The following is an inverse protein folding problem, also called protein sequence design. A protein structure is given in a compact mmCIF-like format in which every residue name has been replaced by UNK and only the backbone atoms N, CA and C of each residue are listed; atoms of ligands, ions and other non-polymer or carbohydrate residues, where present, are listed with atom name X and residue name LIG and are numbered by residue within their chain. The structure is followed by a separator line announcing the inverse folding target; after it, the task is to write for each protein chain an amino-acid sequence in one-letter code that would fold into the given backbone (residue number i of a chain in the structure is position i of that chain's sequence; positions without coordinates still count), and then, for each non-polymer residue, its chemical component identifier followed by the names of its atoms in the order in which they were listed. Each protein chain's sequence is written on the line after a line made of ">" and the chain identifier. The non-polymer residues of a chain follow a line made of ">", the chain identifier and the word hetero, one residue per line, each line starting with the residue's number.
data_IF_221355443717
#
_entry.id   IF_221355443717
#
_cell.length_a   1.000
_cell.length_b   1.000
_cell.length_c   1.000
_cell.angle_alpha   90.00
_cell.angle_beta   90.00
_cell.angle_gamma   90.00
#
_symmetry.space_group_name_H-M   'P 1'
#
loop_
_entity.id
_entity.type
_entity.pdbx_description
1 polymer ?
#
# COMPACT_ATOMS: atom_id res chain seq x y z
N UNK A 1 -5.16 9.91 -26.15
CA UNK A 1 -4.22 10.22 -25.72
C UNK A 1 -3.71 8.53 -24.68
N UNK A 2 -2.95 7.50 -25.16
CA UNK A 2 -2.43 6.23 -24.52
C UNK A 2 -1.60 6.92 -23.53
N UNK A 3 -1.43 5.64 -22.53
CA UNK A 3 -1.72 6.00 -21.31
C UNK A 3 -0.24 6.82 -20.95
N UNK A 4 -0.57 7.88 -20.12
CA UNK A 4 0.64 8.87 -19.41
C UNK A 4 1.24 8.07 -18.11
N UNK A 5 2.43 7.80 -18.07
CA UNK A 5 3.43 7.45 -16.91
C UNK A 5 3.29 8.36 -16.10
N UNK A 6 3.92 7.61 -14.77
CA UNK A 6 3.71 8.55 -13.33
C UNK A 6 4.38 7.91 -12.62
N UNK A 7 5.17 8.67 -12.01
CA UNK A 7 6.33 8.35 -10.71
C UNK A 7 5.64 8.99 -9.46
N UNK A 8 5.50 7.87 -8.15
CA UNK A 8 5.12 8.03 -7.05
C UNK A 8 6.09 7.50 -5.90
N UNK A 9 6.17 8.14 -4.98
CA UNK A 9 6.78 7.69 -3.65
C UNK A 9 5.86 7.89 -2.63
N UNK A 10 5.69 6.92 -1.83
CA UNK A 10 4.56 6.46 -1.27
C UNK A 10 4.71 5.95 0.41
N UNK A 11 4.27 6.37 1.22
CA UNK A 11 4.05 5.52 2.46
C UNK A 11 3.15 4.30 2.84
N UNK A 12 3.45 3.42 3.14
CA UNK A 12 2.36 2.65 3.45
C UNK A 12 2.86 1.72 5.03
N UNK A 13 1.52 2.10 5.55
CA UNK A 13 1.46 0.98 6.82
C UNK A 13 0.82 -0.03 7.31
N UNK A 14 1.28 -1.00 7.28
CA UNK A 14 0.43 -2.40 7.47
C UNK A 14 -0.57 -2.70 8.67
N UNK A 15 -1.27 -3.59 8.85
CA UNK A 15 -1.78 -3.63 10.13
C UNK A 15 -2.74 -2.86 10.25
N UNK A 16 -2.98 -2.11 9.59
CA UNK A 16 -4.28 -1.45 9.67
C UNK A 16 -4.86 -1.25 8.30
N UNK A 17 -6.10 -1.24 8.13
CA UNK A 17 -6.80 -0.79 7.06
C UNK A 17 -7.97 0.52 7.21
N UNK A 18 -8.51 1.45 6.21
CA UNK A 18 -9.68 2.60 6.89
C UNK A 18 -10.55 2.45 5.60
N UNK A 19 -11.26 3.21 5.97
CA UNK A 19 -13.04 3.71 4.64
C UNK A 19 -12.01 3.78 3.39
N UNK A 20 -11.10 5.03 3.28
CA UNK A 20 -10.74 5.47 2.34
C UNK A 20 -9.48 4.39 1.55
N UNK A 21 -8.97 4.18 2.13
CA UNK A 21 -7.35 3.07 2.47
C UNK A 21 -6.20 4.04 1.82
N UNK A 22 -6.55 5.50 2.81
CA UNK A 22 -5.73 6.09 3.16
C UNK A 22 -5.68 6.80 4.53
N UNK A 23 -5.01 7.28 5.50
CA UNK A 23 -4.98 8.28 6.47
C UNK A 23 -5.83 9.27 6.86
N UNK A 24 -6.85 9.19 5.79
CA UNK A 24 -8.12 10.42 6.19
C UNK A 24 -9.01 9.58 6.17
N UNK A 25 -9.37 8.59 6.04
CA UNK A 25 -10.61 7.68 6.39
C UNK A 25 -10.21 6.90 8.17
N UNK A 26 -12.02 6.44 8.67
CA UNK A 26 -11.76 6.08 9.94
C UNK A 26 -11.45 4.43 9.56
N UNK A 27 -10.62 4.01 10.64
CA UNK A 27 -10.18 2.82 11.27
C UNK A 27 -10.97 1.99 11.03
N UNK A 28 -11.17 0.69 10.08
CA UNK A 28 -11.98 -0.52 9.61
C UNK A 28 -11.61 -1.94 9.98
N UNK A 29 -10.04 -1.84 9.92
CA UNK A 29 -9.25 -3.19 10.05
C UNK A 29 -8.38 -3.44 10.71
N UNK A 30 -7.74 -3.97 11.59
CA UNK A 30 -6.45 -4.30 12.31
C UNK A 30 -5.71 -5.71 12.24
N UNK A 31 -5.08 -5.53 12.34
CA UNK A 31 -4.13 -7.67 11.92
C UNK A 31 -2.79 -7.29 12.36
N UNK A 32 -2.35 -8.68 12.82
CA UNK A 32 -0.32 -8.44 13.37
C UNK A 32 0.25 -8.11 11.79
N UNK A 33 1.20 -7.95 12.79
CA UNK A 33 2.45 -8.03 11.41
C UNK A 33 3.93 -8.69 11.91
N UNK A 34 3.60 -8.89 12.28
CA UNK A 34 5.16 -9.64 13.74
C UNK A 34 5.83 -10.67 12.51
N UNK A 35 4.76 -11.19 11.87
CA UNK A 35 4.50 -12.18 10.88
C UNK A 35 5.59 -11.91 9.60
N UNK A 36 6.01 -10.43 9.36
CA UNK A 36 6.26 -10.12 7.62
C UNK A 36 7.73 -9.63 7.94
N UNK A 37 8.77 -10.21 7.22
CA UNK A 37 9.86 -9.46 7.27
C UNK A 37 10.25 -8.50 5.71
N UNK A 38 11.56 -8.03 5.90
CA UNK A 38 11.86 -7.50 4.82
C UNK A 38 11.79 -8.27 3.54
N UNK A 39 12.14 -9.27 3.76
CA UNK A 39 12.34 -10.03 2.62
C UNK A 39 11.35 -10.89 2.06
N UNK A 40 9.93 -10.56 3.30
CA UNK A 40 8.89 -11.39 2.18
C UNK A 40 7.99 -9.90 1.52
N UNK A 41 8.34 -8.61 2.07
CA UNK A 41 7.84 -7.70 1.14
C UNK A 41 8.32 -7.58 -0.02
N UNK A 42 10.09 -7.62 0.04
CA UNK A 42 10.57 -7.39 -1.22
C UNK A 42 10.40 -8.94 -2.20
N UNK A 43 10.06 -9.59 -1.64
CA UNK A 43 9.02 -10.78 -2.74
C UNK A 43 8.24 -10.39 -3.18
N UNK A 44 7.12 -9.73 -2.43
CA UNK A 44 5.82 -9.67 -2.59
C UNK A 44 5.65 -8.26 -3.44
N UNK A 45 6.26 -7.47 -3.21
CA UNK A 45 6.69 -6.24 -4.27
C UNK A 45 6.94 -6.71 -5.58
N UNK A 46 7.89 -8.16 -6.31
CA UNK A 46 8.23 -8.65 -7.67
C UNK A 46 6.77 -8.85 -8.17
N UNK A 47 5.70 -9.50 -7.09
CA UNK A 47 4.49 -10.34 -7.48
C UNK A 47 3.62 -8.91 -8.25
N UNK A 48 3.76 -7.81 -7.70
CA UNK A 48 3.03 -6.34 -8.53
C UNK A 48 3.46 -6.04 -9.44
N UNK A 49 4.94 -5.76 -10.00
CA UNK A 49 5.38 -5.82 -11.01
C UNK A 49 5.06 -6.28 -12.18
N UNK A 50 4.35 -5.67 -13.76
CA UNK A 50 3.85 -5.93 -14.58
C UNK A 50 2.62 -5.62 -14.70
N UNK A 51 1.76 -6.30 -15.67
CA UNK A 51 0.32 -5.63 -15.75
C UNK A 51 -0.71 -6.54 -14.51
N UNK A 52 -1.36 -5.38 -13.74
CA UNK A 52 -2.17 -6.16 -12.73
C UNK A 52 -3.28 -5.60 -13.28
N UNK A 53 -4.57 -5.98 -12.01
CA UNK A 53 -5.98 -5.65 -12.40
C UNK A 53 -6.09 -5.46 -10.66
N UNK A 54 -6.16 -4.14 -11.32
CA UNK A 54 -6.81 -3.20 -9.23
C UNK A 54 -8.52 -2.90 -9.56
N UNK A 55 -9.01 -2.96 -8.77
CA UNK A 55 -9.89 -2.45 -8.19
C UNK A 55 -10.07 -1.15 -7.41
N UNK A 56 -10.49 0.15 -8.11
CA UNK A 56 -10.20 1.36 -7.80
C UNK A 56 -11.24 1.23 -6.45
N UNK A 57 -10.77 2.33 -5.69
CA UNK A 57 -11.38 2.32 -4.25
C UNK A 57 -12.65 2.95 -4.53
N UNK A 58 -13.48 2.52 -3.55
CA UNK A 58 -15.02 3.48 -3.35
C UNK A 58 -14.79 5.13 -3.16
N UNK A 59 -14.08 5.74 -2.53
CA UNK A 59 -13.10 6.80 -2.65
C UNK A 59 -12.59 7.60 -3.60
N UNK A 60 -13.11 7.62 -4.67
CA UNK A 60 -12.66 8.04 -6.20
C UNK A 60 -12.91 8.61 -7.05
N UNK A 61 -12.78 9.52 -7.58
CA UNK A 61 -13.36 9.93 -8.63
C UNK A 61 -13.60 9.75 -9.92
N UNK A 62 -13.90 8.39 -9.66
CA UNK A 62 -14.64 7.61 -10.99
C UNK A 62 -16.34 7.97 -10.87
N UNK A 63 -16.49 7.68 -12.68
CA UNK A 63 -18.08 7.97 -12.26
C UNK A 63 -19.26 6.22 -12.43
N UNK A 64 -19.97 6.40 -11.95
CA UNK A 64 -21.23 5.10 -11.81
C UNK A 64 -22.79 5.73 -11.98
N UNK A 65 -22.80 5.37 -13.57
CA UNK A 65 -24.39 6.25 -13.66
C UNK A 65 -24.58 7.42 -13.05
N UNK A 66 -23.82 7.99 -14.08
CA UNK A 66 -24.26 9.68 -13.91
C UNK A 66 -23.13 10.47 -12.57
N UNK A 67 -22.89 9.72 -11.17
CA UNK A 67 -22.63 10.16 -10.02
C UNK A 67 -21.35 9.26 -9.91
N UNK A 68 -20.19 10.18 -8.77
CA UNK A 68 -19.00 9.70 -8.55
C UNK A 68 -19.33 9.07 -7.99
N UNK A 69 -17.96 7.77 -7.39
CA UNK A 69 -18.07 6.76 -6.53
C UNK A 69 -18.50 7.79 -4.94
N UNK A 70 -17.34 8.10 -4.43
CA UNK A 70 -17.56 9.21 -3.50
C UNK A 70 -18.19 9.96 -3.38
N UNK A 71 -19.51 9.73 -3.87
CA UNK A 71 -20.90 11.12 -3.96
C UNK A 71 -21.29 9.66 -3.15
N UNK A 72 -21.28 8.51 -3.89
CA UNK A 72 -22.52 7.27 -3.37
C UNK A 72 -21.61 7.13 -1.79
N UNK A 73 -20.81 6.99 -1.80
CA UNK A 73 -19.89 6.82 -0.33
C UNK A 73 -20.26 7.42 1.01
N UNK A 74 -20.27 9.28 0.32
CA UNK A 74 -20.55 9.86 1.61
C UNK A 74 -22.07 10.14 1.88
N UNK A 75 -22.66 9.93 0.92
CA UNK A 75 -24.06 10.03 1.23
C UNK A 75 -24.79 8.83 1.53
N UNK A 76 -23.71 7.69 1.85
CA UNK A 76 -24.60 6.63 2.65
C UNK A 76 -25.49 5.35 1.65
N UNK A 77 -25.08 5.58 0.42
CA UNK A 77 -25.81 5.31 -1.17
C UNK A 77 -25.52 3.88 -1.38
N UNK A 78 -26.10 2.54 -1.25
CA UNK A 78 -25.26 1.45 -1.78
C UNK A 78 -24.94 1.56 -3.52
N UNK A 79 -24.01 1.35 -3.85
CA UNK A 79 -23.70 1.32 -5.35
C UNK A 79 -23.96 0.23 -6.06
N UNK A 80 -24.92 1.13 -7.31
CA UNK A 80 -25.99 0.28 -7.98
C UNK A 80 -25.21 -1.02 -8.61
N UNK A 81 -24.09 -1.17 -8.76
CA UNK A 81 -23.24 -2.15 -8.87
C UNK A 81 -21.84 -2.36 -8.81
N UNK A 82 -21.17 -3.60 -8.76
CA UNK A 82 -19.51 -3.59 -8.46
C UNK A 82 -18.60 -2.61 -9.13
N UNK A 83 -17.74 -2.01 -8.29
CA UNK A 83 -16.38 -1.32 -8.91
C UNK A 83 -16.38 -2.32 -9.76
N UNK A 84 -15.80 -1.96 -11.42
CA UNK A 84 -15.54 -3.06 -12.07
C UNK A 84 -13.83 -3.01 -12.13
N UNK A 85 -13.11 -3.80 -12.29
CA UNK A 85 -11.57 -3.95 -12.28
C UNK A 85 -10.79 -3.64 -12.75
N UNK A 86 -9.64 -2.88 -13.35
CA UNK A 86 -9.56 -2.08 -14.57
C UNK A 86 -7.44 -2.99 -14.94
N UNK A 87 -7.08 -3.22 -15.75
CA UNK A 87 -5.89 -3.28 -15.99
C UNK A 87 -4.94 -2.48 -15.82
N UNK A 88 -3.76 -1.89 -15.43
CA UNK A 88 -3.06 -1.36 -15.18
C UNK A 88 -1.46 -1.64 -15.30
N UNK A 89 -0.38 -1.03 -15.42
CA UNK A 89 0.63 -1.16 -16.13
C UNK A 89 1.69 -1.40 -14.73
N UNK A 90 2.47 -1.88 -13.73
CA UNK A 90 3.50 -1.18 -12.92
C UNK A 90 5.06 -1.15 -13.65
N UNK A 91 5.48 -0.39 -14.11
CA UNK A 91 6.93 -0.70 -14.45
C UNK A 91 8.06 -0.58 -14.08
N UNK A 92 8.28 -0.18 -12.68
CA UNK A 92 8.89 -0.09 -11.73
C UNK A 92 7.91 -0.23 -10.13
N UNK A 93 8.99 -1.03 -9.56
CA UNK A 93 8.35 -0.97 -7.72
C UNK A 93 9.46 -1.28 -6.56
N UNK A 94 9.87 -0.26 -6.29
CA UNK A 94 11.06 -0.58 -5.14
C UNK A 94 10.83 -0.31 -3.98
N UNK A 95 11.55 -0.44 -3.35
CA UNK A 95 11.61 -0.36 -1.91
C UNK A 95 12.49 0.41 -1.35
N UNK A 96 12.19 1.91 -0.95
CA UNK A 96 12.88 2.81 -0.52
C UNK A 96 13.71 2.80 0.97
N UNK A 97 12.98 2.05 1.99
CA UNK A 97 13.14 1.91 3.12
C UNK A 97 12.16 0.95 4.31
N UNK A 98 12.60 0.52 5.24
CA UNK A 98 11.66 -0.54 5.79
C UNK A 98 12.66 -0.19 6.98
N UNK A 99 11.53 -0.48 8.42
CA UNK A 99 11.69 -0.14 9.63
C UNK A 99 13.04 -1.16 10.24
N UNK A 100 14.47 -0.63 10.57
CA UNK A 100 15.03 -1.49 11.10
C UNK A 100 15.35 -1.39 12.69
N UNK A 101 15.99 -2.12 13.49
CA UNK A 101 15.60 -2.07 14.81
C UNK A 101 16.12 -0.64 15.47
N UNK A 102 16.97 0.17 14.45
CA UNK A 102 17.45 1.25 14.77
C UNK A 102 16.62 2.73 14.50
N UNK A 103 15.82 2.42 13.80
CA UNK A 103 14.76 3.69 13.55
C UNK A 103 13.74 3.22 14.21
N UNK A 104 13.60 4.24 15.33
CA UNK A 104 13.00 4.82 16.47
C UNK A 104 12.27 6.19 15.84
N UNK A 105 10.71 6.61 15.93
CA UNK A 105 9.49 5.81 15.25
C UNK A 105 9.34 6.28 14.43
N UNK A 106 8.24 5.67 13.76
CA UNK A 106 7.14 6.18 12.03
C UNK A 106 7.27 7.91 12.32
N UNK A 107 8.15 8.68 11.40
CA UNK A 107 7.09 9.61 12.00
C UNK A 107 5.81 10.42 11.55
N UNK A 108 5.12 9.38 10.67
CA UNK A 108 3.78 9.60 10.29
C UNK A 108 2.93 9.75 11.83
N UNK A 109 3.34 9.07 12.69
CA UNK A 109 2.14 9.25 14.04
C UNK A 109 1.95 10.53 14.71
N UNK A 110 3.02 11.30 14.03
CA UNK A 110 3.14 12.61 14.33
C UNK A 110 1.64 13.40 13.18
N UNK A 111 1.15 12.46 12.37
CA UNK A 111 0.18 13.31 11.66
C UNK A 111 -0.94 12.59 12.11
N UNK A 112 -1.04 11.75 13.13
CA UNK A 112 -2.30 11.34 13.99
C UNK A 112 -2.23 12.16 15.57
N UNK A 113 -1.25 13.45 15.82
CA UNK A 113 -1.41 13.89 16.43
C UNK A 113 -0.45 13.40 18.12
N UNK A 114 0.16 12.15 17.88
CA UNK A 114 0.57 11.80 18.92
C UNK A 114 2.63 12.52 19.73
N UNK A 115 2.56 12.98 20.50
CA UNK A 115 3.35 13.13 20.89
C UNK A 115 4.02 12.40 21.31
N UNK A 116 5.62 11.30 20.68
CA UNK A 116 6.60 11.20 21.46
C UNK A 116 7.39 11.45 22.22
N UNK A 117 6.81 10.74 23.19
CA UNK A 117 7.45 10.54 24.62
C UNK A 117 8.83 10.05 24.49
N UNK A 118 10.46 11.23 24.66
CA UNK A 118 11.42 9.85 24.08
C UNK A 118 11.63 8.70 25.42
N UNK A 119 11.81 7.52 24.98
CA UNK A 119 12.15 6.39 25.93
C UNK A 119 13.34 6.91 26.31
N UNK A 120 13.76 7.71 27.64
CA UNK A 120 14.81 7.73 28.31
C UNK A 120 14.98 6.32 28.66
N UNK A 121 16.68 6.28 28.10
CA UNK A 121 17.59 5.21 28.07
C UNK A 121 17.72 4.90 29.59
N UNK A 122 17.20 4.66 30.80
CA UNK A 122 17.75 3.94 31.92
C UNK A 122 16.99 3.58 32.79
N UNK A 123 17.17 2.28 32.74
CA UNK A 123 16.74 2.11 34.35
C UNK A 123 16.56 0.27 34.16
N UNK A 124 17.61 -0.25 34.90
CA UNK A 124 18.39 -1.26 35.40
C UNK A 124 17.43 -2.00 36.83
N UNK A 125 17.03 -3.39 36.16
CA UNK A 125 16.70 -4.42 37.36
C UNK A 125 16.68 -3.97 38.79
N UNK A 126 15.68 -4.22 39.28
CA UNK A 126 15.26 -4.76 40.46
C UNK A 126 14.25 -5.47 41.02
N UNK A 127 14.10 -7.00 41.50
CA UNK A 127 13.18 -7.45 42.49
C UNK A 127 11.57 -7.19 42.56
N UNK A 128 10.67 -7.84 42.83
CA UNK A 128 10.92 -9.71 43.27
C UNK A 128 9.32 -9.90 43.37
N UNK A 129 9.06 -11.40 42.96
CA UNK A 129 8.15 -12.56 43.17
C UNK A 129 6.89 -12.35 43.32
N UNK A 130 6.02 -12.81 42.65
CA UNK A 130 4.79 -14.18 43.74
C UNK A 130 4.95 -15.30 42.25
N UNK A 131 4.79 -16.37 42.93
CA UNK A 131 4.91 -17.97 42.78
C UNK A 131 3.64 -18.30 42.62
N UNK A 132 3.93 -19.86 42.06
CA UNK A 132 3.35 -21.01 42.29
C UNK A 132 2.47 -21.58 40.50
N UNK A 133 2.61 -22.79 40.30
CA UNK A 133 3.26 -24.08 40.20
C UNK A 133 2.82 -24.65 39.10
N UNK A 134 3.73 -26.02 39.65
CA UNK A 134 3.16 -27.28 38.90
C UNK A 134 3.02 -27.25 37.58
N UNK A 135 3.72 -28.22 36.57
CA UNK A 135 4.53 -29.61 37.05
C UNK A 135 3.87 -30.70 36.01
N UNK A 136 5.40 -31.36 35.47
CA UNK A 136 4.97 -33.10 34.49
C UNK A 136 4.22 -32.81 33.66
N UNK A 137 3.99 -33.56 32.38
CA UNK A 137 5.53 -34.86 31.76
C UNK A 137 5.18 -34.76 30.12
N UNK A 138 6.46 -35.29 30.47
CA UNK A 138 6.67 -35.69 29.00
C UNK A 138 6.09 -37.17 28.18
N UNK A 139 4.94 -36.87 27.55
CA UNK A 139 4.48 -38.30 26.71
C UNK A 139 5.13 -38.36 25.28
N UNK A 140 5.92 -38.95 24.95
CA UNK A 140 5.87 -39.85 23.75
C UNK A 140 5.06 -40.89 23.42
N UNK A 141 4.71 -40.74 22.15
CA UNK A 141 4.38 -41.79 21.53
C UNK A 141 4.02 -41.48 20.25
N UNK A 142 5.13 -42.78 18.95
CA UNK A 142 4.78 -42.85 17.93
C UNK A 142 3.64 -43.73 17.96
N UNK A 143 3.53 -43.96 16.11
CA UNK A 143 2.70 -44.60 15.90
C UNK A 143 3.12 -44.51 14.12
N UNK A 144 3.68 -45.40 13.68
CA UNK A 144 3.69 -45.84 12.32
C UNK A 144 2.43 -46.63 11.38
N UNK A 145 2.99 -46.23 9.94
CA UNK A 145 1.92 -47.73 9.14
C UNK A 145 0.60 -46.86 8.77
N UNK A 146 0.62 -46.32 7.29
CA UNK A 146 0.37 -47.05 6.10
C UNK A 146 0.82 -46.86 5.16
N UNK A 147 1.29 -47.80 4.12
CA UNK A 147 1.62 -47.42 3.18
C UNK A 147 1.20 -48.30 1.62
N UNK A 148 0.88 -46.49 0.92
CA UNK A 148 0.27 -47.43 -0.58
C UNK A 148 1.35 -46.61 -1.35
N UNK A 149 1.90 -47.77 -2.57
CA UNK A 149 2.64 -47.17 -3.29
C UNK A 149 2.31 -47.13 -5.19
N UNK A 150 2.48 -45.90 -5.51
CA UNK A 150 2.29 -46.21 -7.06
C UNK A 150 3.70 -45.23 -7.76
N UNK A 151 4.42 -45.75 -8.31
CA UNK A 151 5.60 -45.30 -8.60
C UNK A 151 5.77 -44.54 -10.00
N UNK A 152 6.34 -43.85 -10.43
CA UNK A 152 6.72 -42.33 -11.77
C UNK A 152 6.40 -42.42 -12.44
N UNK A 153 5.62 -41.36 -13.45
CA UNK A 153 5.40 -40.98 -14.26
C UNK A 153 5.61 -39.56 -14.57
N UNK A 154 6.76 -39.45 -15.63
CA UNK A 154 7.39 -38.58 -16.17
C UNK A 154 6.56 -37.53 -17.02
N UNK A 155 6.37 -36.25 -16.82
CA UNK A 155 5.50 -35.67 -17.68
C UNK A 155 6.04 -34.32 -17.46
N UNK A 156 7.14 -33.88 -18.40
CA UNK A 156 7.31 -32.59 -18.47
C UNK A 156 6.22 -31.43 -18.49
N UNK A 157 5.42 -30.83 -17.91
CA UNK A 157 5.04 -29.87 -17.87
C UNK A 157 5.14 -28.46 -18.05
N UNK A 158 4.98 -28.01 -18.73
CA UNK A 158 5.00 -26.38 -19.29
C UNK A 158 5.06 -25.49 -17.47
N UNK A 159 6.45 -24.91 -17.39
CA UNK A 159 6.38 -23.62 -16.09
C UNK A 159 5.39 -22.44 -17.13
N UNK A 160 4.92 -22.36 -17.50
CA UNK A 160 4.03 -21.18 -18.61
C UNK A 160 2.82 -20.98 -18.15
N UNK A 161 2.48 -19.92 -17.27
CA UNK A 161 1.49 -19.62 -17.44
C UNK A 161 0.31 -19.57 -15.45
N UNK A 162 1.03 -19.44 -14.72
CA UNK A 162 0.18 -18.96 -13.36
C UNK A 162 0.87 -17.66 -13.30
N UNK A 163 0.64 -16.56 -14.05
CA UNK A 163 1.27 -15.23 -13.30
C UNK A 163 -0.52 -14.85 -12.64
N UNK A 164 -0.26 -15.44 -11.17
CA UNK A 164 -0.73 -14.74 -10.53
C UNK A 164 -1.86 -13.49 -11.12
N UNK A 165 -3.20 -14.05 -10.94
CA UNK A 165 -4.47 -13.00 -10.65
C UNK A 165 -4.36 -12.87 -9.08
N UNK A 166 -3.80 -12.12 -8.47
CA UNK A 166 -4.36 -11.60 -7.26
C UNK A 166 -5.69 -10.92 -7.21
N UNK A 167 -6.95 -11.70 -6.74
CA UNK A 167 -8.19 -10.70 -6.44
C UNK A 167 -7.80 -9.88 -5.62
N UNK A 168 -8.56 -8.65 -6.07
CA UNK A 168 -8.49 -7.36 -4.99
C UNK A 168 -9.84 -8.23 -4.04
N UNK A 169 -9.59 -7.85 -2.72
CA UNK A 169 -10.47 -7.83 -1.55
C UNK A 169 -11.72 -6.85 -2.24
N UNK A 170 -12.87 -7.11 -1.87
CA UNK A 170 -14.01 -6.23 -2.29
C UNK A 170 -14.02 -5.29 -1.18
N UNK A 171 -13.69 -3.94 -1.19
CA UNK A 171 -13.58 -3.46 -0.01
C UNK A 171 -14.64 -2.33 0.29
N UNK A 172 -15.60 -2.57 1.55
CA UNK A 172 -17.09 -2.68 2.04
C UNK A 172 -16.56 -1.80 3.05
N UNK A 173 -17.22 0.00 3.24
CA UNK A 173 -17.39 0.37 4.32
C UNK A 173 -18.08 -0.23 5.35
N UNK A 174 -17.69 -1.30 6.51
CA UNK A 174 -18.73 -1.55 7.62
C UNK A 174 -19.42 -0.61 8.25
N UNK A 175 -18.84 0.80 8.06
CA UNK A 175 -19.63 1.77 8.98
C UNK A 175 -20.73 2.04 8.44
N UNK A 176 -21.01 1.43 6.85
CA UNK A 176 -22.44 1.87 6.16
C UNK A 176 -23.00 0.92 6.14
N UNK A 177 -22.38 -0.70 6.46
CA UNK A 177 -23.48 -2.27 5.80
C UNK A 177 -23.18 -2.60 7.28
N UNK A 178 -22.59 -2.61 8.49
CA UNK A 178 -22.99 -3.66 9.83
C UNK A 178 -23.54 -2.33 10.99
N UNK A 179 -24.61 -2.16 11.05
CA UNK A 179 -25.49 -1.48 12.42
C UNK A 179 -24.62 -1.92 13.68
N UNK A 180 -23.45 -2.76 13.62
CA UNK A 180 -23.20 -3.91 15.17
C UNK A 180 -21.58 -3.70 14.86
N UNK A 181 -20.87 -2.42 13.68
CA UNK A 181 -19.71 -1.85 13.84
C UNK A 181 -19.42 -1.22 14.99
N UNK A 182 -18.50 -1.79 15.58
CA UNK A 182 -17.69 -0.98 16.39
C UNK A 182 -16.30 -0.20 15.83
N UNK A 183 -16.20 1.00 16.01
CA UNK A 183 -14.96 1.52 15.74
C UNK A 183 -13.22 1.38 16.54
N UNK A 184 -12.83 0.62 15.36
CA UNK A 184 -11.17 0.16 16.18
C UNK A 184 -10.85 1.84 16.91
N UNK A 185 -10.21 2.12 18.05
CA UNK A 185 -9.59 2.63 18.92
C UNK A 185 -8.26 3.15 17.91
N UNK A 186 -8.11 4.06 18.00
CA UNK A 186 -6.59 4.43 17.52
C UNK A 186 -5.59 3.62 18.38
N UNK A 187 -4.07 3.34 17.30
CA UNK A 187 -3.46 2.87 17.57
C UNK A 187 -2.68 3.45 18.78
N UNK A 188 -2.68 2.59 19.80
CA UNK A 188 -1.90 3.04 20.93
C UNK A 188 -0.33 3.02 20.81
N UNK A 189 0.88 3.75 21.61
CA UNK A 189 2.11 4.07 21.17
C UNK A 189 3.01 2.45 21.21
N UNK A 190 2.48 1.41 21.59
CA UNK A 190 3.06 0.08 21.59
C UNK A 190 2.46 -0.83 20.28
N UNK A 191 1.35 -0.41 19.60
CA UNK A 191 1.03 -0.91 18.66
C UNK A 191 2.20 -1.43 17.44
N UNK A 192 2.67 -2.42 17.42
CA UNK A 192 3.60 -2.94 16.29
C UNK A 192 3.05 -2.68 14.91
N UNK A 193 3.23 -1.24 14.31
CA UNK A 193 2.33 -1.21 12.83
C UNK A 193 4.18 -1.00 12.23
N UNK A 194 4.23 -1.83 11.34
CA UNK A 194 4.84 -1.65 10.32
C UNK A 194 4.90 -1.11 8.91
N UNK A 195 5.61 0.10 9.03
CA UNK A 195 5.62 0.82 8.07
C UNK A 195 6.67 0.70 6.72
N UNK A 196 6.51 1.60 5.85
CA UNK A 196 7.88 1.49 4.64
C UNK A 196 7.55 2.05 3.73
N UNK A 197 8.52 2.69 2.67
CA UNK A 197 8.74 3.63 1.52
C UNK A 197 8.69 3.07 -0.07
N UNK A 198 8.22 3.07 -0.52
CA UNK A 198 7.57 1.95 -2.31
C UNK A 198 8.07 3.78 -3.24
N UNK A 199 8.75 3.25 -4.52
CA UNK A 199 9.09 4.17 -5.26
C UNK A 199 8.32 3.23 -6.24
N UNK A 200 7.22 3.89 -7.17
CA UNK A 200 6.36 3.15 -8.00
C UNK A 200 6.02 3.75 -9.51
N UNK A 201 6.31 3.53 -10.13
CA UNK A 201 6.60 4.12 -11.86
C UNK A 201 5.10 3.00 -12.28
N UNK A 202 4.17 3.33 -12.73
CA UNK A 202 3.10 3.06 -13.43
C UNK A 202 2.24 4.04 -14.53
N UNK A 203 1.13 2.95 -15.13
CA UNK A 203 0.47 4.12 -15.87
C UNK A 203 -0.53 4.60 -15.31
N UNK A 204 -1.20 5.55 -16.34
CA UNK A 204 -2.66 6.53 -15.81
C UNK A 204 -3.59 5.11 -15.46
N UNK A 205 -4.47 5.89 -14.46
CA UNK A 205 -5.15 4.91 -13.34
C UNK A 205 -4.91 3.98 -12.89
N UNK A 206 -3.90 3.80 -12.53
CA UNK A 206 -3.17 3.18 -11.07
C UNK A 206 -3.72 3.87 -9.62
N UNK A 207 -4.01 3.32 -9.02
CA UNK A 207 -3.98 3.69 -7.76
C UNK A 207 -3.50 3.24 -6.60
N UNK A 208 -2.41 3.93 -6.39
CA UNK A 208 -0.84 3.77 -5.35
C UNK A 208 -1.99 2.81 -4.08
N UNK A 209 -3.53 3.61 -3.25
CA UNK A 209 -4.27 3.39 -2.40
C UNK A 209 -4.16 1.90 -2.45
N UNK A 210 -4.44 1.45 -3.78
CA UNK A 210 -4.96 -0.30 -3.55
C UNK A 210 -4.20 -0.92 -3.80
N UNK A 211 -3.06 -0.49 -4.59
CA UNK A 211 -1.93 -0.90 -4.96
C UNK A 211 -1.48 -1.56 -3.44
N UNK A 212 -0.95 -0.26 -2.29
CA UNK A 212 -0.24 -0.67 -0.98
C UNK A 212 -1.45 -2.09 -0.48
N UNK A 213 -3.13 -1.54 -0.57
CA UNK A 213 -3.73 -2.60 0.19
C UNK A 213 -3.93 -4.17 -0.20
N UNK A 214 -3.49 -4.39 -1.57
CA UNK A 214 -3.72 -5.46 -2.37
C UNK A 214 -2.17 -6.28 -1.86
N UNK A 215 -1.29 -5.51 -2.00
CA UNK A 215 0.21 -5.64 -1.19
C UNK A 215 0.09 -6.44 0.04
N UNK A 216 -0.26 -5.63 1.31
CA UNK A 216 -0.67 -6.07 2.58
C UNK A 216 -1.30 -7.23 2.65
N UNK A 217 -2.17 -7.35 1.83
CA UNK A 217 -3.20 -8.70 1.50
C UNK A 217 -2.74 -9.99 1.17
N UNK A 218 -1.87 -9.49 0.38
CA UNK A 218 -0.69 -10.92 -0.34
C UNK A 218 0.19 -10.73 1.00
N UNK A 219 0.46 -10.12 1.76
CA UNK A 219 1.74 -10.38 3.19
C UNK A 219 0.45 -10.89 4.22
N UNK A 220 -0.95 -11.42 4.09
CA UNK A 220 -1.43 -11.73 4.92
C UNK A 220 -1.59 -10.66 6.12
N UNK A 221 -1.85 -9.57 5.80
CA UNK A 221 -2.53 -8.60 6.61
C UNK A 221 -3.22 -7.24 5.93
N UNK A 222 -3.63 -6.39 6.49
CA UNK A 222 -4.06 -5.32 6.06
C UNK A 222 -3.28 -3.65 5.86
N UNK A 223 -4.09 -2.72 5.17
CA UNK A 223 -2.77 -1.87 4.94
C UNK A 223 -3.50 -0.47 4.10
N UNK A 224 -2.70 0.80 5.03
CA UNK A 224 -3.20 1.70 4.47
C UNK A 224 -2.25 2.86 3.77
N UNK A 225 -2.55 3.58 2.94
CA UNK A 225 -1.27 4.63 2.38
C UNK A 225 -1.76 5.53 3.74
N UNK A 226 -0.13 6.65 4.25
CA UNK A 226 -0.25 7.30 5.41
C UNK A 226 0.28 8.57 4.43
N UNK A 227 1.82 8.83 3.51
CA UNK A 227 1.69 10.02 2.73
C UNK A 227 2.11 9.61 0.83
N UNK A 228 2.16 10.38 -0.22
CA UNK A 228 2.23 10.34 -1.37
C UNK A 228 2.28 11.39 -1.99
N UNK A 229 4.03 11.30 -2.62
CA UNK A 229 4.28 12.38 -3.48
C UNK A 229 4.21 11.61 -4.55
N UNK A 230 3.93 12.73 -5.56
CA UNK A 230 3.91 12.28 -7.32
C UNK A 230 5.15 13.16 -7.57
N UNK A 231 6.12 12.37 -8.00
CA UNK A 231 7.39 12.66 -8.36
C UNK A 231 8.03 13.50 -9.81
N UNK A 232 7.10 12.49 -10.84
CA UNK A 232 7.17 12.49 -12.34
C UNK A 232 5.12 12.25 -12.84
N UNK A 233 5.08 13.16 -13.45
CA UNK A 233 4.33 12.50 -14.76
C UNK A 233 4.85 13.14 -16.29
N UNK A 234 4.76 11.68 -16.75
CA UNK A 234 5.37 11.59 -18.13
C UNK A 234 6.24 12.58 -18.69
N UNK A 235 7.04 12.81 -17.99
CA UNK A 235 8.49 13.81 -18.60
C UNK A 235 8.37 14.85 -17.59
N UNK A 236 7.37 15.24 -16.96
CA UNK A 236 7.39 16.33 -15.98
C UNK A 236 8.00 16.14 -14.86
N UNK A 237 8.73 16.13 -14.19
CA UNK A 237 9.97 16.31 -12.61
C UNK A 237 9.36 16.95 -11.96
N UNK A 238 9.22 16.81 -10.76
CA UNK A 238 9.13 17.70 -9.78
C UNK A 238 10.62 17.89 -9.82
N UNK A 239 10.66 19.55 -9.10
CA UNK A 239 12.37 20.36 -9.24
C UNK A 239 12.82 20.13 -10.29
N UNK A 240 12.39 19.83 -11.64
CA UNK A 240 13.05 19.90 -12.77
C UNK A 240 12.58 21.34 -13.47
N UNK A 241 13.04 21.54 -14.65
CA UNK A 241 13.04 23.15 -15.20
C UNK A 241 11.97 23.21 -15.36
N UNK A 242 10.98 22.81 -15.77
CA UNK A 242 9.40 23.10 -15.75
C UNK A 242 8.54 23.32 -14.78
N UNK A 243 8.91 22.86 -13.39
CA UNK A 243 8.20 22.99 -12.07
C UNK A 243 8.77 24.80 -11.83
N UNK A 244 7.81 25.10 -11.12
CA UNK A 244 8.11 26.67 -10.44
C UNK A 244 7.82 25.84 -8.84
N UNK A 245 8.68 26.71 -7.83
CA UNK A 245 8.22 26.39 -6.62
C UNK A 245 7.67 28.25 -6.10
N UNK A 246 6.65 28.07 -5.34
CA UNK A 246 5.48 29.41 -4.88
C UNK A 246 6.25 30.56 -4.57
N UNK A 247 7.94 30.73 -4.36
CA UNK A 247 8.27 31.96 -4.01
C UNK A 247 9.11 32.37 -5.59
N UNK A 248 8.54 31.77 -6.44
CA UNK A 248 9.48 31.78 -8.23
C UNK A 248 8.26 32.83 -8.80
N UNK A 249 6.76 32.21 -8.68
CA UNK A 249 5.93 32.91 -9.20
C UNK A 249 5.55 34.13 -9.14
N UNK A 250 6.60 34.97 -8.88
CA UNK A 250 6.41 36.84 -8.74
C UNK A 250 7.66 36.77 -9.98
N UNK A 251 8.45 36.11 -10.35
CA UNK A 251 9.70 36.05 -10.97
C UNK A 251 9.28 35.53 -12.54
N UNK A 252 9.12 36.93 -13.56
CA UNK A 252 8.09 36.48 -14.97
C UNK A 252 9.22 36.32 -16.03
N UNK A 253 10.73 35.82 -15.52
CA UNK A 253 11.78 35.47 -16.37
C UNK A 253 11.84 34.30 -16.14
N UNK A 254 11.76 34.03 -14.75
CA UNK A 254 11.28 32.42 -14.37
C UNK A 254 10.14 31.69 -14.69
N UNK A 255 8.97 32.13 -14.68
CA UNK A 255 8.10 31.53 -15.15
C UNK A 255 7.91 31.45 -16.99
N UNK A 256 8.55 31.99 -17.66
CA UNK A 256 8.85 31.79 -19.17
C UNK A 256 9.44 31.17 -19.38
N UNK A 257 10.76 30.74 -18.57
CA UNK A 257 11.71 29.84 -18.70
C UNK A 257 11.11 28.30 -18.38
N UNK A 258 10.47 28.19 -17.02
CA UNK A 258 9.49 27.19 -16.92
C UNK A 258 8.56 26.60 -18.18
N UNK A 259 7.75 27.66 -18.92
CA UNK A 259 6.70 27.15 -19.66
C UNK A 259 7.81 26.96 -20.96
N UNK A 260 8.50 27.58 -21.14
CA UNK A 260 9.47 27.16 -22.63
C UNK A 260 9.88 25.94 -22.45
N UNK A 261 10.32 25.45 -20.93
CA UNK A 261 10.81 23.89 -20.67
C UNK A 261 9.44 22.87 -20.49
N UNK A 262 8.65 23.20 -20.17
CA UNK A 262 7.30 22.32 -20.36
C UNK A 262 6.89 22.41 -21.85
N UNK A 263 7.22 23.49 -22.64
CA UNK A 263 6.70 23.19 -23.95
C UNK A 263 7.93 22.03 -24.77
N UNK A 264 9.31 22.52 -24.37
CA UNK A 264 10.13 21.04 -25.07
C UNK A 264 9.98 19.55 -24.50
N UNK A 265 9.42 19.89 -23.47
CA UNK A 265 8.99 18.13 -22.55
C UNK A 265 7.43 17.67 -23.56
N UNK A 266 7.01 18.54 -23.75
CA UNK A 266 5.72 18.11 -24.62
C UNK A 266 5.41 17.77 -25.99
N UNK A 267 6.68 18.40 -26.65
CA UNK A 267 6.89 18.76 -28.14
C UNK A 267 7.81 17.26 -28.19
N UNK A 268 8.49 17.05 -27.67
CA UNK A 268 9.22 15.97 -27.40
C UNK A 268 8.30 14.38 -27.23
N UNK A 269 7.57 15.03 -26.58
CA UNK A 269 6.49 13.16 -26.44
C UNK A 269 5.50 13.22 -27.68
N UNK A 270 5.29 14.40 -28.23
CA UNK A 270 4.36 14.42 -29.31
C UNK A 270 4.76 14.00 -30.43
N UNK A 271 6.15 14.09 -30.88
CA UNK A 271 7.05 13.48 -32.09
C UNK A 271 6.97 12.24 -31.84
N UNK A 272 7.45 11.63 -31.24
CA UNK A 272 7.20 9.97 -30.65
C UNK A 272 6.61 9.22 -30.63
N UNK A 273 5.04 9.94 -31.58
CA UNK A 273 4.09 9.36 -31.35
C UNK A 273 3.12 9.33 -32.82
N UNK A 274 4.24 9.95 -33.78
CA UNK A 274 4.17 10.34 -35.15
C UNK A 274 4.50 9.00 -35.59
N UNK A 275 5.48 8.57 -35.49
CA UNK A 275 6.22 7.32 -36.85
C UNK A 275 5.79 6.18 -35.92
#
# INVERSE_FOLDING_TARGET
>A
MSGSSKVYIAEARLGFSSTTLDSTGSLVDQQPTDHITKERLLDALQVFKGEISQTPPLYSALNMDGKRLYDYAREGIPLPREIPSRKVQIYGLDLLSYPDESTLPDPSLQAFGFQLDAVSADASVSGSSVINNSGNDIITNDNEHDKSTVGPNDVAEDVQEERKTFRPKKFTDPTLTDPTYIPIPPPTIGDKSLYFHIRVHCSSGTYIRTLIADIATHLGTVGLMTDLLRVEQSGYRLGGPATLEMRECDNLERVEEAIQAGNQIWDERTHQHQE
#
